data_IF_657673934363
#
_entry.id   IF_657673934363
#
_cell.length_a   1.000
_cell.length_b   1.000
_cell.length_c   1.000
_cell.angle_alpha   90.00
_cell.angle_beta   90.00
_cell.angle_gamma   90.00
#
_symmetry.space_group_name_H-M   'P 1'
#
loop_
_entity.id
_entity.type
_entity.pdbx_description
1 polymer ?
#
# COMPACT_ATOMS: atom_id res chain seq x y z
N UNK A 1 -30.27 28.04 -10.15
CA UNK A 1 -28.61 27.55 -9.70
C UNK A 1 -28.53 26.22 -9.43
N UNK A 2 -27.95 25.48 -10.53
CA UNK A 2 -27.84 23.79 -10.32
C UNK A 2 -27.14 23.52 -9.48
N UNK A 3 -27.67 22.42 -8.40
CA UNK A 3 -26.62 21.75 -7.51
C UNK A 3 -25.74 20.44 -8.38
N UNK A 4 -24.61 20.81 -7.93
CA UNK A 4 -23.57 19.94 -8.60
C UNK A 4 -23.61 18.68 -7.61
N UNK A 5 -24.07 17.49 -7.96
CA UNK A 5 -24.18 16.60 -7.05
C UNK A 5 -23.13 16.14 -5.96
N UNK A 6 -23.29 15.81 -5.01
CA UNK A 6 -22.02 15.52 -4.26
C UNK A 6 -21.73 13.90 -4.12
N UNK A 7 -22.23 12.84 -4.80
CA UNK A 7 -22.28 11.80 -4.65
C UNK A 7 -21.01 10.93 -5.49
N UNK A 8 -19.78 11.65 -5.90
CA UNK A 8 -18.71 10.95 -5.55
C UNK A 8 -17.63 10.51 -4.70
N UNK A 9 -17.95 11.02 -3.42
CA UNK A 9 -16.86 11.00 -2.34
C UNK A 9 -17.80 9.75 -1.49
N UNK A 10 -18.82 9.33 -1.36
CA UNK A 10 -19.14 7.90 -0.88
C UNK A 10 -18.97 6.99 -1.54
N UNK A 11 -18.46 6.20 -2.16
CA UNK A 11 -18.72 4.87 -2.94
C UNK A 11 -17.45 4.25 -1.84
N UNK A 12 -18.00 3.12 -1.51
CA UNK A 12 -16.99 2.21 -0.63
C UNK A 12 -15.97 1.61 -1.41
N UNK A 13 -14.83 1.32 -1.22
CA UNK A 13 -13.54 0.96 -1.67
C UNK A 13 -14.20 -0.43 -1.72
N UNK A 14 -13.96 -1.48 -3.06
CA UNK A 14 -14.25 -2.85 -3.14
C UNK A 14 -12.84 -3.20 -3.32
N UNK A 15 -12.98 -4.47 -2.62
CA UNK A 15 -11.55 -5.69 -2.86
C UNK A 15 -11.01 -5.29 -4.44
N UNK A 16 -11.71 -5.79 -5.06
CA UNK A 16 -11.47 -6.02 -6.61
C UNK A 16 -10.78 -4.10 -7.24
N UNK A 17 -10.88 -3.51 -6.80
CA UNK A 17 -10.02 -2.34 -6.88
C UNK A 17 -8.09 -2.29 -7.06
N UNK A 18 -8.17 -1.48 -7.69
CA UNK A 18 -6.47 -1.63 -7.73
C UNK A 18 -5.98 -0.28 -6.84
N UNK A 19 -4.44 -0.65 -6.06
CA UNK A 19 -3.78 -0.15 -5.20
C UNK A 19 -2.22 0.05 -6.06
N UNK A 20 -1.78 0.97 -6.11
CA UNK A 20 -1.13 0.95 -6.62
C UNK A 20 0.38 0.95 -5.43
N UNK A 21 1.49 -0.30 -5.23
CA UNK A 21 2.32 -0.33 -4.16
C UNK A 21 3.66 -0.54 -4.15
N UNK A 22 5.08 0.41 -3.70
CA UNK A 22 5.89 0.18 -3.70
C UNK A 22 6.52 -0.94 -2.66
N UNK A 23 8.06 -1.52 -2.93
CA UNK A 23 8.70 -2.30 -2.01
C UNK A 23 9.42 -1.36 -1.43
N UNK A 24 9.88 -0.53 -1.43
CA UNK A 24 10.25 0.79 -0.83
C UNK A 24 9.97 2.27 -1.22
N UNK A 25 10.18 2.97 -0.37
CA UNK A 25 9.15 4.55 -0.58
C UNK A 25 10.26 5.02 -1.88
N UNK A 26 11.39 5.10 -2.14
CA UNK A 26 11.80 5.74 -2.80
C UNK A 26 12.13 5.25 -4.44
N UNK A 27 11.77 3.77 -4.80
CA UNK A 27 11.87 2.67 -5.70
C UNK A 27 11.17 2.94 -6.60
N UNK A 28 11.85 2.98 -7.92
CA UNK A 28 10.98 3.16 -8.95
C UNK A 28 10.03 2.91 -9.73
N UNK A 29 10.22 1.42 -8.55
CA UNK A 29 8.89 0.14 -9.51
C UNK A 29 8.13 -0.12 -8.30
N UNK A 30 6.62 -0.08 -9.60
CA UNK A 30 5.20 0.65 -8.97
C UNK A 30 4.51 -0.94 -9.25
N UNK A 31 4.09 -1.77 -8.43
CA UNK A 31 3.07 -2.91 -8.79
C UNK A 31 1.32 -2.40 -8.34
N UNK A 32 0.50 -2.80 -9.14
CA UNK A 32 -0.52 -2.81 -8.79
C UNK A 32 -1.07 -4.15 -8.46
N UNK A 33 -1.82 -4.36 -7.37
CA UNK A 33 -2.68 -5.32 -6.82
C UNK A 33 -3.97 -5.16 -6.59
N UNK A 34 -4.93 -6.02 -6.03
CA UNK A 34 -6.17 -5.70 -5.70
C UNK A 34 -6.12 -5.11 -4.00
N UNK A 35 -7.46 -4.10 -3.70
CA UNK A 35 -7.24 -3.79 -2.53
C UNK A 35 -7.17 -4.89 -1.49
N UNK A 36 -7.93 -6.13 -1.73
CA UNK A 36 -8.52 -7.15 -0.98
C UNK A 36 -7.20 -7.81 -0.32
N UNK A 37 -6.10 -7.81 -1.65
CA UNK A 37 -4.94 -8.66 -1.40
C UNK A 37 -3.75 -8.16 -0.58
N UNK A 38 -4.19 -6.91 -0.11
CA UNK A 38 -3.10 -6.34 1.04
C UNK A 38 -3.29 -6.85 2.27
N UNK A 39 -2.55 -7.53 2.91
CA UNK A 39 -2.91 -7.67 4.17
C UNK A 39 -2.11 -7.21 5.16
N UNK A 40 -2.47 -7.00 6.49
CA UNK A 40 -2.01 -6.31 7.75
C UNK A 40 -1.62 -4.81 7.77
N UNK A 41 -2.75 -4.07 6.76
CA UNK A 41 -2.14 -2.64 6.95
C UNK A 41 -1.58 -2.15 8.44
N UNK A 42 -0.60 -1.90 8.30
CA UNK A 42 -0.07 -0.76 9.72
C UNK A 42 0.94 0.92 9.37
N UNK A 43 0.97 0.95 10.55
CA UNK A 43 2.05 2.16 10.24
C UNK A 43 3.18 2.02 10.25
N UNK A 44 4.58 1.71 9.34
CA UNK A 44 6.15 1.98 10.13
C UNK A 44 6.78 2.42 9.34
N UNK A 45 8.21 2.44 9.82
CA UNK A 45 9.12 3.27 8.94
C UNK A 45 10.05 2.02 8.24
N UNK A 46 10.15 1.01 8.02
CA UNK A 46 11.28 -0.07 7.81
C UNK A 46 10.35 -0.63 6.64
N UNK A 47 11.30 -0.70 5.60
CA UNK A 47 10.73 -1.92 4.80
C UNK A 47 11.04 -3.28 4.50
N UNK A 48 10.64 -4.45 3.53
CA UNK A 48 10.98 -5.45 3.87
C UNK A 48 12.12 -5.62 3.11
N UNK A 49 13.16 -6.94 3.87
CA UNK A 49 14.10 -7.23 2.89
C UNK A 49 15.30 -6.02 3.57
N UNK A 50 16.00 -5.64 2.37
CA UNK A 50 17.15 -4.28 3.10
C UNK A 50 16.56 -3.77 4.42
N UNK A 51 15.42 -3.32 4.84
CA UNK A 51 14.73 -2.67 5.56
C UNK A 51 15.61 -1.49 5.89
N UNK A 52 14.95 -1.00 4.79
CA UNK A 52 15.40 0.35 4.53
C UNK A 52 14.47 1.57 5.19
N UNK A 53 14.88 2.74 6.18
CA UNK A 53 14.30 3.58 6.37
C UNK A 53 13.50 4.36 5.69
N UNK A 54 12.34 4.92 6.11
CA UNK A 54 11.51 5.58 5.39
C UNK A 54 11.73 7.33 6.16
N UNK A 55 11.78 8.48 5.64
CA UNK A 55 12.18 9.58 6.43
C UNK A 55 10.81 10.25 7.46
N UNK A 56 9.65 9.46 7.27
CA UNK A 56 8.40 9.41 8.24
C UNK A 56 7.81 7.70 8.13
N UNK A 57 6.60 8.16 8.84
CA UNK A 57 6.07 6.73 8.99
C UNK A 57 4.97 6.60 7.51
N UNK A 58 5.02 5.44 7.14
CA UNK A 58 4.28 5.47 5.61
C UNK A 58 3.47 3.94 6.03
N UNK A 59 2.45 4.03 5.55
CA UNK A 59 1.51 2.73 5.31
C UNK A 59 2.09 1.76 5.05
N UNK A 60 2.37 0.60 5.58
CA UNK A 60 3.04 -0.38 5.02
C UNK A 60 1.51 -1.72 4.79
N UNK A 61 2.22 -2.82 4.40
CA UNK A 61 1.38 -3.78 4.24
C UNK A 61 1.84 -5.12 3.56
N UNK A 62 1.33 -5.95 3.13
CA UNK A 62 1.68 -7.24 2.93
C UNK A 62 1.16 -7.74 1.66
N UNK A 63 1.98 -8.41 0.94
CA UNK A 63 0.98 -9.23 -0.38
C UNK A 63 1.86 -10.41 -0.98
N UNK A 64 1.42 -11.18 -1.28
CA UNK A 64 1.82 -12.43 -1.85
C UNK A 64 2.33 -12.13 -3.51
N UNK A 65 3.61 -12.69 -4.05
CA UNK A 65 4.27 -12.30 -5.15
C UNK A 65 3.34 -12.65 -6.19
N UNK A 66 2.94 -13.82 -6.88
CA UNK A 66 1.38 -14.14 -7.10
C UNK A 66 0.40 -12.85 -7.31
N UNK A 67 0.02 -12.09 -5.91
CA UNK A 67 -0.96 -11.21 -6.27
C UNK A 67 -1.25 -9.63 -7.29
N UNK A 68 0.41 -9.69 -7.88
CA UNK A 68 0.74 -8.79 -8.79
C UNK A 68 -0.31 -9.12 -10.13
N UNK A 69 -1.31 -7.77 -10.40
CA UNK A 69 -2.04 -7.75 -11.28
C UNK A 69 -1.14 -7.47 -12.50
N UNK A 70 0.05 -5.96 -12.26
CA UNK A 70 0.51 -5.57 -13.41
C UNK A 70 2.00 -4.54 -12.56
N UNK A 71 3.04 -4.27 -13.47
CA UNK A 71 4.13 -3.21 -13.03
C UNK A 71 5.17 -5.20 -11.99
N UNK A 72 5.70 -4.53 -11.24
CA UNK A 72 6.15 -5.23 -10.06
C UNK A 72 6.97 -4.10 -9.23
N UNK A 73 7.45 -5.60 -8.16
CA UNK A 73 8.15 -5.04 -7.00
C UNK A 73 9.14 -5.60 -7.00
N UNK A 74 10.74 -5.33 -6.35
CA UNK A 74 12.07 -6.47 -6.66
C UNK A 74 11.58 -7.10 -5.35
N UNK A 75 11.86 -8.27 -5.58
CA UNK A 75 12.04 -9.19 -4.44
C UNK A 75 12.54 -10.54 -5.75
N UNK A 76 13.52 -11.44 -4.90
CA UNK A 76 14.60 -12.18 -5.28
C UNK A 76 13.60 -13.88 -4.85
N UNK A 77 12.89 -14.29 -6.13
CA UNK A 77 12.39 -16.06 -5.71
C UNK A 77 13.99 -16.77 -4.90
N UNK A 78 14.72 -16.51 -5.17
CA UNK A 78 15.75 -17.02 -4.79
C UNK A 78 16.19 -17.13 -2.88
N UNK A 79 15.69 -17.03 -2.34
CA UNK A 79 15.31 -17.33 -0.87
C UNK A 79 14.15 -18.02 -0.33
N UNK A 80 13.49 -18.52 -1.16
CA UNK A 80 12.23 -19.85 -0.82
C UNK A 80 11.02 -20.03 -1.80
N UNK A 81 10.51 -20.93 -1.37
CA UNK A 81 9.39 -21.66 -2.02
C UNK A 81 8.31 -20.19 -2.53
N UNK A 82 7.98 -20.63 -3.70
CA UNK A 82 6.92 -19.45 -4.13
C UNK A 82 5.47 -20.09 -3.32
N UNK A 83 4.55 -19.06 -3.45
CA UNK A 83 4.89 -17.62 -3.64
C UNK A 83 5.37 -16.77 -2.20
N UNK A 84 5.86 -15.49 -2.22
CA UNK A 84 6.69 -15.14 -1.34
C UNK A 84 5.79 -13.82 -0.71
N UNK A 85 5.55 -13.55 0.87
CA UNK A 85 5.30 -12.21 1.53
C UNK A 85 5.78 -10.94 1.28
N UNK A 86 5.35 -10.29 0.65
CA UNK A 86 6.28 -9.12 0.15
C UNK A 86 6.05 -7.63 1.15
N UNK A 87 6.58 -7.19 2.40
CA UNK A 87 6.23 -6.21 2.23
C UNK A 87 6.02 -4.74 1.70
N UNK A 88 5.21 -4.43 1.77
CA UNK A 88 5.25 -3.25 0.62
C UNK A 88 4.66 -1.61 0.97
N UNK A 89 4.68 -0.85 0.67
CA UNK A 89 4.27 0.52 1.10
C UNK A 89 3.10 0.83 -0.11
N UNK A 90 2.36 1.69 0.64
CA UNK A 90 1.14 2.76 0.12
C UNK A 90 1.46 3.77 0.29
N UNK A 91 1.94 4.51 -0.85
CA UNK A 91 2.13 5.94 -0.91
C UNK A 91 0.88 6.79 -1.28
N UNK A 92 0.34 8.31 -0.89
CA UNK A 92 -0.35 9.02 -1.04
C UNK A 92 -0.30 9.45 -2.41
N UNK A 93 0.96 9.63 -2.88
CA UNK A 93 1.54 10.06 -4.39
C UNK A 93 0.77 9.26 -5.17
N UNK A 94 0.99 8.11 -5.11
CA UNK A 94 0.42 6.95 -6.29
C UNK A 94 -1.06 6.25 -6.18
N UNK A 95 -1.83 6.92 -5.34
CA UNK A 95 -2.92 6.48 -5.27
C UNK A 95 -4.17 7.18 -4.77
N UNK A 96 -5.29 7.71 -5.70
CA UNK A 96 -6.68 7.86 -5.56
C UNK A 96 -6.66 8.47 -3.88
N UNK A 97 -7.13 9.41 -3.60
CA UNK A 97 -7.64 9.82 -1.88
C UNK A 97 -8.60 9.08 -1.50
N UNK A 98 -8.94 8.21 -2.00
CA UNK A 98 -10.11 7.48 -1.82
C UNK A 98 -9.73 6.44 -1.47
N UNK A 99 -8.34 5.32 -1.82
CA UNK A 99 -8.11 4.69 -1.83
C UNK A 99 -7.04 4.96 -0.55
N UNK A 100 -6.25 5.39 -0.80
CA UNK A 100 -5.12 6.09 0.31
C UNK A 100 -5.78 5.77 1.91
N UNK A 101 -7.26 6.79 1.63
CA UNK A 101 -7.78 6.73 3.23
C UNK A 101 -8.54 5.72 3.15
N UNK A 102 -8.81 4.95 2.47
CA UNK A 102 -9.55 3.55 2.94
C UNK A 102 -8.52 2.96 3.95
N UNK A 103 -7.07 2.75 3.37
CA UNK A 103 -5.98 2.22 4.33
C UNK A 103 -5.64 2.99 5.65
N UNK A 104 -5.67 4.29 5.83
CA UNK A 104 -6.06 5.25 6.95
C UNK A 104 -7.09 4.86 7.69
N UNK A 105 -8.24 4.18 7.58
CA UNK A 105 -9.90 3.91 8.14
C UNK A 105 -9.20 2.58 8.68
N UNK A 106 -8.46 1.35 8.32
CA UNK A 106 -8.14 0.64 8.47
C UNK A 106 -6.91 0.70 9.65
N UNK A 107 -6.28 1.10 9.38
CA UNK A 107 -4.63 1.84 10.83
C UNK A 107 -4.94 2.69 11.60
N UNK A 108 -5.78 3.48 11.27
CA UNK A 108 -6.22 4.58 12.32
C UNK A 108 -5.21 5.82 12.25
N UNK A 109 -4.95 6.33 12.74
CA UNK A 109 -4.16 8.06 13.04
C UNK A 109 -2.98 7.35 13.05
N UNK A 110 -1.84 8.31 12.34
CA UNK A 110 -0.50 8.49 12.46
C UNK A 110 -0.54 8.56 13.34
N UNK A 111 0.65 7.94 14.34
CA UNK A 111 0.81 8.31 15.21
C UNK A 111 2.25 9.21 15.46
N UNK A 112 1.45 9.88 16.60
CA UNK A 112 2.61 11.40 16.32
C UNK A 112 3.74 11.18 17.18
N UNK A 113 4.57 10.68 17.31
CA UNK A 113 6.08 10.21 18.20
C UNK A 113 5.61 8.27 17.42
N UNK A 114 7.04 8.22 16.90
CA UNK A 114 7.68 7.32 16.55
C UNK A 114 8.80 6.95 17.50
N UNK A 115 8.38 6.00 18.28
CA UNK A 115 9.13 5.14 19.31
C UNK A 115 10.09 4.31 18.70
N UNK A 116 11.55 5.25 18.70
CA UNK A 116 12.62 3.56 18.32
C UNK A 116 12.37 2.33 19.00
#
# INVERSE_FOLDING_TARGET
MCMKSKSKLNKPVDAMELVSVRRNWNSWEIAQVYVGDVSNPLWDLESGGVKESSPEALIFGYIWCDMIVSGSVAHSCLHGTAPHSIKICILRKDNSPRIYNYFLTLIGPKPALWQR
#
